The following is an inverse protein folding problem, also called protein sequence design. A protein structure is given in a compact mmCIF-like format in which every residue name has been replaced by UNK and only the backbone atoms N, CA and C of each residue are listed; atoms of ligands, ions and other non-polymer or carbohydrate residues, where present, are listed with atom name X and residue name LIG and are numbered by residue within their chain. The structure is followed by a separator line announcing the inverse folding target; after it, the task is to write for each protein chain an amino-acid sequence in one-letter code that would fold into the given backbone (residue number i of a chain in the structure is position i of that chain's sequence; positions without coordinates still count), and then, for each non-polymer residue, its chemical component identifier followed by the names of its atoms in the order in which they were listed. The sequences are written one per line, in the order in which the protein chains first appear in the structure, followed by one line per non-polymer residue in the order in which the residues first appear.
data_IF_395276057634
#
_entry.id   IF_395276057634
#
_cell.length_a   1.000
_cell.length_b   1.000
_cell.length_c   1.000
_cell.angle_alpha   90.00
_cell.angle_beta   90.00
_cell.angle_gamma   90.00
#
_symmetry.space_group_name_H-M   'P 1'
#
loop_
_entity.id
_entity.type
_entity.pdbx_description
1 polymer ?
#
# COMPACT_ATOMS: atom_id res chain seq x y z
N UNK A 1 -9.51 11.60 16.76
CA UNK A 1 -9.58 12.02 15.49
C UNK A 1 -8.86 11.02 14.31
N UNK A 2 -9.86 10.00 13.72
CA UNK A 2 -9.85 9.41 13.06
C UNK A 2 -9.60 10.08 11.27
N UNK A 3 -8.55 10.52 11.20
CA UNK A 3 -8.31 11.04 9.72
C UNK A 3 -9.08 10.03 8.31
N UNK A 4 -10.11 10.07 8.23
CA UNK A 4 -10.96 8.99 7.34
C UNK A 4 -10.53 9.26 5.93
N UNK A 5 -9.60 9.98 6.03
CA UNK A 5 -9.48 10.60 4.27
C UNK A 5 -9.15 9.48 3.41
N UNK A 6 -9.56 9.46 2.22
CA UNK A 6 -8.44 7.63 1.23
C UNK A 6 -7.35 7.77 0.78
N UNK A 7 -6.36 9.11 1.93
CA UNK A 7 -5.43 8.92 1.37
C UNK A 7 -4.60 8.06 2.34
N UNK A 8 -3.75 7.52 2.06
CA UNK A 8 -2.66 6.22 2.48
C UNK A 8 -1.83 7.10 2.87
N UNK A 9 -1.78 7.42 4.22
CA UNK A 9 -0.46 7.57 5.19
C UNK A 9 0.78 7.24 4.58
N UNK A 10 1.70 8.13 3.92
CA UNK A 10 2.90 8.45 3.08
C UNK A 10 3.88 7.29 3.90
N UNK A 11 4.05 6.64 5.17
CA UNK A 11 4.48 5.94 5.77
C UNK A 11 4.59 5.28 5.34
N UNK A 12 3.15 4.23 4.90
CA UNK A 12 3.05 2.72 4.93
C UNK A 12 3.56 2.23 3.40
N UNK A 13 4.01 1.52 3.75
CA UNK A 13 4.47 0.37 2.49
C UNK A 13 3.24 -0.32 1.82
N UNK A 14 2.49 -0.44 0.63
CA UNK A 14 1.51 -1.53 0.96
C UNK A 14 2.31 -2.22 -0.93
N UNK A 15 2.26 -3.24 -0.99
CA UNK A 15 2.81 -4.10 -2.23
C UNK A 15 1.70 -4.89 -2.80
N UNK A 16 1.69 -5.19 -3.65
CA UNK A 16 1.05 -5.84 -4.75
C UNK A 16 1.73 -7.40 -5.69
N UNK A 17 1.99 -8.64 -5.21
CA UNK A 17 2.97 -9.46 -6.04
C UNK A 17 4.61 -8.84 -5.65
N UNK A 18 5.13 -8.51 -4.86
CA UNK A 18 6.52 -7.84 -4.28
C UNK A 18 6.62 -6.42 -4.89
N UNK A 19 5.75 -5.47 -5.69
CA UNK A 19 6.36 -4.64 -6.17
C UNK A 19 4.91 -3.53 -5.62
N UNK A 20 6.02 -2.43 -5.56
CA UNK A 20 4.91 -1.44 -4.52
C UNK A 20 4.16 -0.46 -5.51
N UNK A 21 2.89 -0.47 -4.76
CA UNK A 21 1.73 -0.20 -5.72
C UNK A 21 1.58 1.66 -6.11
N UNK A 22 2.46 2.59 -5.66
CA UNK A 22 2.69 3.73 -5.71
C UNK A 22 3.32 3.64 -7.69
N UNK A 23 4.14 2.36 -7.87
CA UNK A 23 4.62 2.42 -9.73
C UNK A 23 3.18 1.60 -10.14
N UNK A 24 2.32 1.51 -9.70
CA UNK A 24 1.13 0.53 -10.21
C UNK A 24 -0.30 1.28 -10.33
N UNK A 25 -0.17 2.74 -10.01
CA UNK A 25 -1.26 3.52 -10.14
C UNK A 25 -2.22 3.33 -8.58
N UNK A 26 -1.27 3.41 -7.38
CA UNK A 26 -1.12 4.00 -6.08
C UNK A 26 -3.06 2.76 -5.27
N UNK A 27 -3.33 3.70 -5.07
CA UNK A 27 -4.73 2.93 -4.12
C UNK A 27 -5.55 2.37 -5.28
N UNK A 28 -5.54 3.11 -6.60
CA UNK A 28 -6.36 2.46 -7.78
C UNK A 28 -5.77 1.40 -8.64
N UNK A 29 -4.83 0.59 -8.00
CA UNK A 29 -4.03 -0.36 -8.60
C UNK A 29 -4.90 -1.77 -8.78
N UNK A 30 -5.14 -2.01 -9.69
CA UNK A 30 -6.42 -2.76 -9.89
C UNK A 30 -5.63 -4.70 -9.34
N UNK A 31 -6.52 -5.05 -8.70
CA UNK A 31 -6.31 -6.61 -8.47
C UNK A 31 -7.02 -7.23 -9.34
N UNK A 32 -6.43 -8.81 -9.16
CA UNK A 32 -6.67 -9.89 -9.45
C UNK A 32 -6.64 -11.30 -8.74
N UNK A 33 -7.46 -12.57 -8.76
CA UNK A 33 -7.71 -13.28 -7.97
C UNK A 33 -6.34 -14.12 -8.29
N UNK A 34 -5.97 -14.86 -6.76
CA UNK A 34 -4.67 -14.97 -6.99
C UNK A 34 -3.33 -13.97 -6.43
N UNK A 35 -3.91 -12.54 -6.72
CA UNK A 35 -2.45 -11.68 -6.37
C UNK A 35 -2.33 -12.01 -4.86
N UNK A 36 -1.38 -11.60 -4.12
CA UNK A 36 -0.59 -11.65 -2.75
C UNK A 36 -0.76 -10.03 -2.44
N UNK A 37 -1.54 -8.96 -1.80
CA UNK A 37 -1.64 -7.76 -1.35
C UNK A 37 -0.32 -7.84 0.26
N UNK A 38 0.94 -7.17 0.45
CA UNK A 38 1.41 -6.77 1.64
C UNK A 38 1.41 -5.47 1.89
N UNK A 39 1.14 -5.68 3.43
CA UNK A 39 1.14 -4.50 4.24
C UNK A 39 1.89 -3.71 5.19
N UNK A 40 2.70 -3.31 4.90
CA UNK A 40 3.65 -2.93 6.40
C UNK A 40 3.54 -1.65 6.84
N UNK A 41 3.98 -1.93 8.40
CA UNK A 41 4.05 -0.54 9.05
C UNK A 41 4.94 0.50 8.50
N UNK A 42 5.09 2.07 8.89
CA UNK A 42 6.12 2.40 8.55
C UNK A 42 7.65 1.86 9.03
N UNK A 43 8.44 1.94 7.77
CA UNK A 43 9.63 1.33 8.16
C UNK A 43 10.81 2.25 9.18
N UNK A 44 10.64 2.61 10.35
CA UNK A 44 10.89 3.00 11.48
C UNK A 44 12.49 2.17 10.87
N UNK A 45 14.00 2.08 10.70
CA UNK A 45 14.76 1.01 10.73
C UNK A 45 15.38 1.45 12.18
N UNK A 46 15.70 0.17 12.22
CA UNK A 46 16.62 0.17 13.66
C UNK A 46 17.82 0.35 13.57
#
# INVERSE_FOLDING_TARGET
MDNKSGNIKTSILILKNVRNIRFLGGLLAKLEDGDEVSIFPPLGGG
#
